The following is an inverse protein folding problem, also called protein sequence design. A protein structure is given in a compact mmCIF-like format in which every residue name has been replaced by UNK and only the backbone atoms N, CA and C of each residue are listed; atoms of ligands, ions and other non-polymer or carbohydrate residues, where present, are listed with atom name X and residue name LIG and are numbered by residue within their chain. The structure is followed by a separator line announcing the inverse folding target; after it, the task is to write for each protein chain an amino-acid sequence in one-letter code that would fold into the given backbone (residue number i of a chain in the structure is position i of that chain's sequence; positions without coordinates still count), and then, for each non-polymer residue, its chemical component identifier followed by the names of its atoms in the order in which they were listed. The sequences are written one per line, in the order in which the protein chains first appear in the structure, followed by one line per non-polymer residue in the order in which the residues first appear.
data_IF_092775691588
#
_entry.id   IF_092775691588
#
_cell.length_a   1.000
_cell.length_b   1.000
_cell.length_c   1.000
_cell.angle_alpha   90.00
_cell.angle_beta   90.00
_cell.angle_gamma   90.00
#
_symmetry.space_group_name_H-M   'P 1'
#
loop_
_entity.id
_entity.type
_entity.pdbx_description
1 polymer ?
#
# COMPACT_ATOMS: atom_id res chain seq x y z
N UNK A 1 15.92 -2.47 5.70
CA UNK A 1 15.20 -3.19 7.55
C UNK A 1 14.20 -4.11 6.65
N UNK A 2 14.31 -5.27 7.13
CA UNK A 2 13.10 -6.34 6.99
C UNK A 2 12.12 -6.08 8.37
N UNK A 3 10.75 -6.83 8.43
CA UNK A 3 9.77 -6.86 9.27
C UNK A 3 9.71 -8.59 9.69
N UNK A 4 9.30 -8.87 10.41
CA UNK A 4 8.51 -9.84 11.03
C UNK A 4 7.86 -10.30 12.25
N UNK A 5 7.03 -10.77 12.02
CA UNK A 5 6.24 -11.00 12.62
C UNK A 5 6.19 -12.64 13.18
N UNK A 6 5.86 -12.95 14.38
CA UNK A 6 6.25 -14.39 15.28
C UNK A 6 4.62 -14.90 15.77
N UNK A 7 3.69 -15.11 15.62
CA UNK A 7 2.55 -15.11 16.61
C UNK A 7 1.57 -13.74 16.82
N UNK A 8 1.98 -13.28 16.65
CA UNK A 8 1.30 -11.63 16.71
C UNK A 8 -0.31 -11.78 17.00
N UNK A 9 -0.79 -11.64 18.43
CA UNK A 9 -1.58 -11.67 18.84
C UNK A 9 -2.59 -10.08 19.62
N UNK A 10 -3.82 -9.56 18.60
CA UNK A 10 -4.36 -8.39 19.96
C UNK A 10 -5.54 -8.34 19.77
N UNK A 11 -6.35 -7.76 21.10
CA UNK A 11 -7.50 -8.02 21.11
C UNK A 11 -8.03 -6.93 21.63
N UNK A 12 -9.43 -6.87 21.56
CA UNK A 12 -10.39 -5.64 22.22
C UNK A 12 -11.43 -6.35 22.56
N UNK A 13 -10.98 -6.48 24.13
CA UNK A 13 -12.35 -7.28 24.70
C UNK A 13 -12.52 -8.71 24.19
N UNK A 14 -13.53 -9.05 23.10
CA UNK A 14 -13.60 -9.99 23.00
C UNK A 14 -13.59 -9.99 21.41
N UNK A 15 -12.89 -9.28 20.69
CA UNK A 15 -12.95 -9.12 19.48
C UNK A 15 -11.59 -9.63 19.25
N UNK A 16 -10.99 -10.91 18.62
CA UNK A 16 -9.36 -10.75 18.30
C UNK A 16 -9.35 -9.93 17.34
N UNK A 17 -8.80 -8.91 17.12
CA UNK A 17 -8.34 -7.95 15.92
C UNK A 17 -7.22 -8.72 15.10
N UNK A 18 -6.06 -9.10 15.74
CA UNK A 18 -5.11 -9.88 15.50
C UNK A 18 -4.76 -11.51 16.10
N UNK A 19 -4.63 -12.13 15.14
CA UNK A 19 -5.31 -13.41 15.80
C UNK A 19 -3.66 -14.65 15.20
N UNK A 20 -2.64 -14.61 15.63
CA UNK A 20 -1.95 -15.60 15.43
C UNK A 20 -0.88 -15.32 14.23
N UNK A 21 -1.18 -13.92 14.11
CA UNK A 21 -0.35 -13.42 12.74
C UNK A 21 0.86 -13.95 12.57
N UNK A 22 1.70 -14.88 11.25
CA UNK A 22 3.28 -14.85 11.42
C UNK A 22 3.43 -14.49 9.84
N UNK A 23 4.12 -13.58 9.57
CA UNK A 23 4.36 -13.17 8.09
C UNK A 23 5.77 -12.15 8.58
N UNK A 24 6.23 -12.20 7.31
CA UNK A 24 7.67 -11.85 6.52
C UNK A 24 7.31 -10.63 5.96
N UNK A 25 8.23 -9.54 5.94
CA UNK A 25 7.95 -8.79 4.99
C UNK A 25 9.60 -8.54 4.46
N UNK A 26 9.94 -8.62 3.01
CA UNK A 26 11.72 -8.80 2.96
C UNK A 26 11.85 -7.05 2.77
N UNK A 27 13.07 -6.43 2.65
CA UNK A 27 13.59 -5.40 2.43
C UNK A 27 13.62 -4.88 1.52
N UNK A 28 13.19 -3.55 1.20
CA UNK A 28 13.58 -2.76 -0.07
C UNK A 28 12.30 -3.51 -1.32
N UNK A 29 11.48 -3.79 -0.11
CA UNK A 29 10.42 -4.10 -1.43
C UNK A 29 9.15 -3.47 -0.95
N UNK A 30 7.63 -3.60 -1.60
CA UNK A 30 6.89 -2.85 -1.49
C UNK A 30 6.28 -4.23 -1.09
N UNK A 31 4.93 -4.30 0.04
CA UNK A 31 4.59 -5.76 0.75
C UNK A 31 3.01 -4.78 0.84
N UNK A 32 2.00 -5.34 -0.22
CA UNK A 32 0.63 -4.78 0.15
C UNK A 32 0.12 -6.10 1.50
N UNK A 33 -1.01 -5.66 2.28
CA UNK A 33 -1.67 -6.10 3.04
C UNK A 33 -3.28 -5.79 2.74
N UNK A 34 -3.81 -6.75 2.34
CA UNK A 34 -5.37 -6.80 2.06
C UNK A 34 -6.58 -7.25 2.93
N UNK A 35 -7.36 -6.87 2.72
CA UNK A 35 -8.70 -7.57 3.91
C UNK A 35 -9.90 -5.94 3.64
N UNK A 36 -11.02 -6.96 4.05
CA UNK A 36 -12.17 -6.65 3.79
C UNK A 36 -12.15 -5.25 5.34
N UNK A 37 -13.10 -4.80 5.39
CA UNK A 37 -13.37 -3.70 6.54
C UNK A 37 -13.59 -4.57 7.52
N UNK A 38 -12.73 -4.42 8.54
CA UNK A 38 -13.15 -5.06 10.05
C UNK A 38 -12.02 -6.12 10.28
N UNK A 39 -11.19 -6.17 9.02
CA UNK A 39 -10.49 -7.77 8.76
C UNK A 39 -9.00 -7.83 9.68
N UNK A 40 -8.95 -6.44 10.57
CA UNK A 40 -8.21 -6.08 11.10
C UNK A 40 -6.68 -5.34 10.75
N UNK A 41 -6.58 -5.29 9.70
CA UNK A 41 -5.51 -4.40 8.95
C UNK A 41 -4.90 -3.51 9.78
N UNK A 42 -5.45 -2.23 10.08
CA UNK A 42 -5.18 -1.06 10.58
C UNK A 42 -4.68 -1.12 12.00
N UNK A 43 -5.13 -1.99 12.78
CA UNK A 43 -4.55 -3.09 14.10
C UNK A 43 -3.07 -3.74 13.97
N UNK A 44 -2.98 -4.33 12.89
CA UNK A 44 -1.46 -4.85 12.59
C UNK A 44 -0.53 -4.29 12.34
N UNK A 45 -0.89 -3.13 11.03
CA UNK A 45 0.08 -1.66 11.10
C UNK A 45 0.30 -1.23 12.30
N UNK A 46 -0.65 -0.79 13.63
CA UNK A 46 -0.20 0.04 14.57
C UNK A 46 0.72 -1.04 15.49
N UNK A 47 0.40 -2.30 15.24
CA UNK A 47 1.56 -3.28 15.82
C UNK A 47 3.14 -3.27 14.97
N UNK A 48 2.95 -3.24 13.98
CA UNK A 48 3.82 -3.19 12.56
C UNK A 48 4.77 -2.23 13.12
N UNK A 49 4.15 -0.94 13.01
CA UNK A 49 4.61 0.29 12.66
C UNK A 49 5.44 0.78 14.41
N UNK A 50 5.40 0.19 15.93
CA UNK A 50 5.64 0.24 17.31
C UNK A 50 4.37 0.97 17.56
N UNK A 51 2.98 1.41 17.14
CA UNK A 51 2.04 2.68 17.81
C UNK A 51 1.50 2.03 19.05
N UNK A 52 1.11 0.42 18.73
CA UNK A 52 0.64 -0.61 19.74
C UNK A 52 1.11 -1.42 20.26
N UNK A 53 1.56 -2.02 21.18
CA UNK A 53 1.77 -3.21 21.52
C UNK A 53 1.14 -4.09 21.81
N UNK A 54 1.73 -5.76 20.94
CA UNK A 54 1.10 -6.96 21.25
C UNK A 54 0.34 -7.71 22.52
N UNK A 55 -0.50 -8.47 22.12
CA UNK A 55 -1.11 -8.89 23.54
C UNK A 55 0.13 -10.23 23.92
N UNK A 56 0.22 -10.81 22.35
CA UNK A 56 1.46 -12.33 22.66
C UNK A 56 2.26 -11.68 21.18
N UNK A 57 3.12 -13.11 20.87
CA UNK A 57 4.06 -12.62 20.17
C UNK A 57 4.91 -12.00 20.06
N UNK A 58 5.91 -11.30 18.67
CA UNK A 58 7.06 -10.60 18.84
C UNK A 58 6.74 -10.06 17.21
N UNK A 59 7.27 -8.39 17.37
CA UNK A 59 7.31 -7.57 15.95
C UNK A 59 9.03 -7.36 16.50
N UNK A 60 9.80 -7.72 15.44
CA UNK A 60 11.08 -8.08 14.94
C UNK A 60 11.67 -7.21 13.52
N UNK A 61 12.39 -6.13 13.75
CA UNK A 61 13.07 -5.33 12.79
C UNK A 61 14.64 -6.14 12.66
N UNK A 62 14.78 -6.48 11.48
CA UNK A 62 16.34 -6.69 10.98
C UNK A 62 16.76 -7.87 12.51
N UNK A 63 15.62 -9.23 12.71
CA UNK A 63 15.77 -10.25 13.35
C UNK A 63 16.11 -10.00 14.92
N UNK A 64 16.47 -8.50 15.13
CA UNK A 64 16.24 -8.14 16.44
C UNK A 64 14.26 -7.29 16.69
N UNK A 65 13.70 -8.23 18.48
CA UNK A 65 12.87 -7.59 18.83
C UNK A 65 12.67 -6.47 18.84
N UNK A 66 11.70 -5.46 18.99
CA UNK A 66 11.39 -4.10 19.09
C UNK A 66 10.07 -3.80 19.39
N UNK A 67 9.39 -4.57 20.06
CA UNK A 67 8.02 -4.78 20.44
C UNK A 67 7.87 -4.42 22.22
N UNK A 68 9.33 -4.95 22.62
CA UNK A 68 9.73 -4.85 24.10
C UNK A 68 10.73 -3.63 24.38
N UNK A 69 10.84 -2.72 24.01
CA UNK A 69 12.19 -1.89 23.64
C UNK A 69 11.84 -0.86 25.05
N UNK A 70 12.56 -0.28 25.47
CA UNK A 70 13.07 0.81 26.66
C UNK A 70 12.11 2.31 26.01
N UNK A 71 11.58 2.81 26.64
CA UNK A 71 10.46 4.16 25.91
C UNK A 71 11.53 5.07 24.95
N UNK A 72 13.73 5.00 25.74
CA UNK A 72 13.90 5.84 24.66
C UNK A 72 14.53 4.96 23.75
N UNK A 73 14.51 3.80 23.01
CA UNK A 73 14.77 2.82 22.39
C UNK A 73 13.55 2.59 21.58
N UNK A 74 12.35 2.93 22.03
CA UNK A 74 11.28 2.89 21.12
C UNK A 74 11.18 4.40 20.60
N UNK A 75 11.45 5.34 21.34
CA UNK A 75 11.79 6.54 20.72
C UNK A 75 12.77 6.68 19.34
N UNK A 76 14.14 6.05 19.46
CA UNK A 76 14.67 6.10 18.36
C UNK A 76 14.50 5.10 17.51
N UNK A 77 13.68 4.10 18.00
CA UNK A 77 13.01 2.66 17.08
C UNK A 77 11.91 3.21 16.06
N UNK A 78 10.53 4.43 16.31
CA UNK A 78 10.07 5.26 15.89
C UNK A 78 10.52 6.14 14.89
N UNK A 79 11.55 6.71 15.04
CA UNK A 79 12.60 7.80 13.85
C UNK A 79 12.57 6.94 13.08
N UNK A 80 13.25 5.78 12.65
CA UNK A 80 13.70 5.24 11.16
C UNK A 80 12.04 4.73 10.64
N UNK A 81 10.58 5.35 11.10
CA UNK A 81 9.76 4.56 10.37
C UNK A 81 9.23 5.84 10.24
N UNK A 82 8.63 5.70 8.48
CA UNK A 82 7.40 6.68 8.07
C UNK A 82 6.50 6.11 7.87
N UNK A 83 5.48 7.22 8.26
CA UNK A 83 3.58 6.64 8.27
C UNK A 83 3.07 7.86 7.89
N UNK A 84 2.23 7.09 6.19
CA UNK A 84 1.34 8.20 5.42
C UNK A 84 -0.23 7.45 5.78
N UNK A 85 -1.17 8.49 6.56
CA UNK A 85 -2.62 7.90 6.82
C UNK A 85 -3.24 8.38 5.79
N UNK A 86 -4.30 7.63 5.69
CA UNK A 86 -6.03 8.20 4.92
C UNK A 86 -6.16 9.54 4.98
N UNK A 87 -6.38 9.98 5.68
CA UNK A 87 -6.73 11.80 6.09
C UNK A 87 -5.57 12.31 5.60
N UNK A 88 -4.84 12.26 5.14
CA UNK A 88 -3.25 13.21 5.60
C UNK A 88 -2.35 13.43 6.71
N UNK A 89 -3.61 13.49 7.83
CA UNK A 89 -3.14 14.24 8.74
C UNK A 89 -2.39 15.23 9.11
N UNK A 90 -1.99 16.68 7.68
CA UNK A 90 -1.99 17.41 7.79
C UNK A 90 -2.44 18.73 8.91
N UNK A 91 -1.08 19.44 9.37
CA UNK A 91 -1.77 20.50 10.57
C UNK A 91 -1.93 21.78 9.79
N UNK A 92 -3.38 21.92 9.74
CA UNK A 92 -4.16 23.14 9.12
C UNK A 92 -3.48 24.37 9.28
N UNK A 93 -3.10 24.75 10.61
CA UNK A 93 -2.23 25.72 11.09
C UNK A 93 -0.64 26.03 10.59
N UNK A 94 -0.44 25.29 9.90
CA UNK A 94 1.15 25.17 8.65
C UNK A 94 0.87 25.32 8.06
N UNK A 95 2.00 25.72 7.32
CA UNK A 95 2.27 25.87 5.85
C UNK A 95 2.61 24.16 5.49
N UNK A 96 2.84 23.82 3.85
CA UNK A 96 3.18 22.87 3.84
C UNK A 96 4.79 22.86 3.67
N UNK A 97 5.49 23.47 3.83
CA UNK A 97 7.17 23.20 4.68
C UNK A 97 7.03 23.11 5.80
N UNK A 98 6.19 23.78 6.81
CA UNK A 98 6.01 23.48 8.08
C UNK A 98 5.53 22.00 8.75
N UNK A 99 4.31 21.72 7.81
CA UNK A 99 3.93 20.12 7.86
C UNK A 99 5.63 19.35 7.74
N UNK A 100 6.09 19.41 6.51
CA UNK A 100 7.22 18.68 6.28
C UNK A 100 8.37 18.56 7.21
N UNK A 101 8.87 20.09 8.16
CA UNK A 101 9.95 20.51 9.06
C UNK A 101 9.66 19.76 10.17
N UNK A 102 8.23 19.46 10.57
CA UNK A 102 7.86 19.21 12.15
C UNK A 102 8.47 17.80 12.72
N UNK A 103 8.23 16.97 11.82
CA UNK A 103 9.66 15.79 12.73
C UNK A 103 10.47 15.95 12.80
N UNK A 104 10.84 16.47 12.45
CA UNK A 104 12.85 17.13 12.80
C UNK A 104 12.74 18.05 13.91
N UNK A 105 11.88 18.95 13.53
CA UNK A 105 11.63 20.08 15.10
C UNK A 105 11.73 18.84 16.08
N UNK A 106 11.09 18.32 15.93
CA UNK A 106 10.67 17.45 17.16
C UNK A 106 11.94 16.33 17.18
N UNK A 107 12.82 16.41 16.56
CA UNK A 107 14.13 14.84 16.60
C UNK A 107 15.19 15.79 16.79
N UNK A 108 14.73 17.20 17.70
CA UNK A 108 16.24 18.27 17.43
C UNK A 108 17.16 18.68 16.19
N UNK A 109 16.62 18.54 14.78
CA UNK A 109 17.96 19.37 14.27
C UNK A 109 18.08 20.78 14.17
N UNK A 110 18.89 21.07 13.61
CA UNK A 110 19.51 22.53 13.43
C UNK A 110 18.19 22.72 12.26
N UNK A 111 18.67 24.24 12.51
CA UNK A 111 17.65 24.48 11.83
C UNK A 111 18.03 24.77 10.19
N UNK A 112 18.96 25.20 9.56
CA UNK A 112 20.03 24.99 8.33
C UNK A 112 19.67 23.46 8.02
N UNK A 113 19.36 22.23 8.81
CA UNK A 113 19.25 20.99 8.25
C UNK A 113 18.03 20.75 7.79
N UNK A 114 16.72 21.30 8.60
CA UNK A 114 15.75 21.24 8.84
C UNK A 114 15.34 22.14 6.99
N UNK A 115 15.59 23.27 7.05
CA UNK A 115 15.55 24.33 5.89
C UNK A 115 16.00 23.20 4.41
N UNK A 116 17.08 23.30 4.41
CA UNK A 116 17.74 22.51 3.01
C UNK A 116 17.11 21.17 3.43
N UNK A 117 16.66 20.19 4.26
CA UNK A 117 15.69 18.67 4.62
C UNK A 117 14.60 19.16 3.11
N UNK A 118 13.59 19.77 3.89
CA UNK A 118 12.59 20.58 3.46
C UNK A 118 12.86 21.07 1.71
N UNK A 119 13.14 21.99 1.30
CA UNK A 119 13.46 21.95 0.52
C UNK A 119 14.01 20.52 -0.79
N UNK A 120 14.57 19.81 -0.62
CA UNK A 120 15.02 18.08 -0.91
C UNK A 120 13.64 17.77 -0.92
N UNK A 121 12.43 17.49 -0.21
CA UNK A 121 11.88 17.20 -0.29
C UNK A 121 10.76 17.46 -1.17
N UNK A 122 10.68 18.60 -1.10
CA UNK A 122 9.57 19.71 -1.81
C UNK A 122 9.65 19.31 -3.66
N UNK A 123 11.17 18.57 -3.94
CA UNK A 123 11.33 18.69 -5.25
C UNK A 123 10.97 17.22 -5.32
N UNK A 124 11.60 16.69 -4.51
CA UNK A 124 11.42 14.68 -4.45
C UNK A 124 10.02 14.86 -4.85
N UNK A 125 8.68 15.53 -4.26
CA UNK A 125 7.37 15.14 -4.59
C UNK A 125 6.67 15.90 -5.68
N UNK A 126 7.59 17.28 -6.04
CA UNK A 126 7.26 17.82 -7.41
C UNK A 126 5.92 19.33 -6.87
N UNK A 127 6.74 19.83 -5.48
CA UNK A 127 6.05 20.69 -4.82
C UNK A 127 7.22 21.86 -4.32
N UNK A 128 8.04 22.27 -4.87
CA UNK A 128 9.26 22.94 -4.96
C UNK A 128 8.49 24.73 -4.53
N UNK A 129 7.23 24.86 -5.23
CA UNK A 129 6.88 26.57 -5.21
C UNK A 129 6.31 26.42 -3.91
N UNK A 130 5.96 25.31 -3.19
CA UNK A 130 4.87 25.47 -2.41
C UNK A 130 5.01 25.59 -0.94
N UNK A 131 6.23 25.26 -0.53
CA UNK A 131 7.07 25.69 0.72
C UNK A 131 6.19 26.20 1.56
N UNK A 132 5.73 27.52 1.49
CA UNK A 132 4.62 28.37 2.25
C UNK A 132 2.98 28.28 2.01
N UNK A 133 2.98 27.12 1.04
CA UNK A 133 1.28 27.40 0.41
C UNK A 133 0.77 26.99 2.09
N UNK A 134 -0.46 27.60 2.48
CA UNK A 134 -1.15 27.17 3.11
C UNK A 134 -2.02 25.60 2.86
N UNK A 135 -2.50 25.20 3.81
CA UNK A 135 -2.27 23.34 3.56
C UNK A 135 -3.92 23.55 2.58
N UNK A 136 -4.83 24.54 3.43
CA UNK A 136 -6.12 24.30 2.70
C UNK A 136 -6.18 25.15 1.43
N UNK A 137 -5.52 25.76 0.64
CA UNK A 137 -5.44 25.60 -0.55
C UNK A 137 -4.72 24.84 -1.75
N UNK A 138 -4.26 23.64 -0.82
CA UNK A 138 -3.45 22.16 -1.63
C UNK A 138 -4.88 21.23 -2.16
N UNK A 139 -4.31 20.84 -3.45
CA UNK A 139 -5.54 19.77 -3.78
C UNK A 139 -5.48 18.35 -2.83
N UNK A 140 -6.46 17.88 -3.14
CA UNK A 140 -6.46 16.23 -2.23
C UNK A 140 -4.79 15.39 -2.94
N UNK A 141 -4.60 15.59 -4.01
CA UNK A 141 -2.88 15.24 -4.57
C UNK A 141 -1.69 15.60 -3.98
N UNK A 142 -1.87 17.11 -4.02
CA UNK A 142 -0.89 18.17 -3.43
C UNK A 142 -0.27 17.67 -1.74
N UNK A 143 -1.57 17.46 -1.18
CA UNK A 143 -1.63 17.05 -0.09
C UNK A 143 -1.25 16.00 0.64
N UNK A 144 -1.77 14.83 -0.14
CA UNK A 144 -1.11 13.70 -0.14
C UNK A 144 0.59 13.83 -0.63
N UNK A 145 1.35 14.29 -1.34
CA UNK A 145 2.58 15.02 -1.63
C UNK A 145 3.20 15.39 -0.58
N UNK A 146 2.77 16.44 0.25
CA UNK A 146 3.35 16.87 1.26
C UNK A 146 2.92 15.63 2.51
N UNK A 147 2.12 14.96 2.41
CA UNK A 147 2.18 14.13 3.74
C UNK A 147 3.38 12.73 3.65
N UNK A 148 3.45 12.59 2.27
CA UNK A 148 4.38 11.42 1.75
C UNK A 148 6.08 12.28 2.69
N UNK A 149 6.11 13.45 1.79
CA UNK A 149 7.30 14.52 2.38
C UNK A 149 7.80 14.14 3.74
N UNK A 150 6.41 14.71 4.46
CA UNK A 150 6.59 14.59 5.68
C UNK A 150 7.01 13.47 6.58
N UNK A 151 6.62 12.32 5.99
CA UNK A 151 6.95 11.02 6.42
C UNK A 151 8.22 10.45 6.06
N UNK A 152 9.11 11.21 5.32
CA UNK A 152 10.80 11.04 5.02
C UNK A 152 11.39 12.06 5.36
N UNK A 153 10.90 12.74 6.15
CA UNK A 153 11.66 13.86 6.68
C UNK A 153 12.91 13.55 7.71
N UNK A 154 12.99 12.50 8.51
CA UNK A 154 13.67 12.12 9.35
C UNK A 154 14.46 10.74 8.25
N UNK A 155 14.49 11.21 7.60
CA UNK A 155 14.76 9.57 6.51
C UNK A 155 15.10 8.18 7.07
N UNK A 156 13.57 7.61 7.04
CA UNK A 156 12.88 6.43 7.44
C UNK A 156 13.86 4.88 6.81
N UNK A 157 13.84 3.52 7.80
CA UNK A 157 14.00 2.94 6.87
C UNK A 157 12.95 2.21 6.41
N UNK A 158 12.25 1.90 6.87
CA UNK A 158 10.26 1.83 6.41
C UNK A 158 9.02 2.91 6.20
N UNK A 159 8.44 2.62 5.38
CA UNK A 159 7.58 3.14 5.12
C UNK A 159 5.90 2.82 5.21
N UNK A 160 5.13 2.92 6.25
CA UNK A 160 3.74 2.69 6.20
C UNK A 160 3.22 3.84 5.59
N UNK A 161 1.78 3.09 4.57
CA UNK A 161 1.54 3.51 4.21
C UNK A 161 -0.50 2.93 4.08
N UNK A 162 -0.94 3.50 5.51
CA UNK A 162 -2.64 3.14 5.67
C UNK A 162 -3.52 4.10 4.54
N UNK A 163 -4.05 3.41 3.32
CA UNK A 163 -4.92 4.00 2.57
C UNK A 163 -4.78 5.09 2.16
N UNK A 164 -3.56 5.07 1.76
CA UNK A 164 -2.92 6.37 1.40
C UNK A 164 -3.37 7.01 0.09
N UNK A 165 -4.02 6.38 -0.84
CA UNK A 165 -4.61 6.43 -2.08
C UNK A 165 -6.08 6.75 -1.96
N UNK A 166 -7.29 6.24 -0.84
CA UNK A 166 -8.14 5.75 -0.98
C UNK A 166 -9.26 7.23 -1.17
N UNK A 167 -8.89 8.23 -0.85
CA UNK A 167 -9.38 9.84 -1.13
C UNK A 167 -9.21 10.34 -1.81
N UNK A 168 -8.70 9.67 -3.15
CA UNK A 168 -8.43 10.23 -4.37
C UNK A 168 -8.56 9.79 -5.40
N UNK A 169 -8.88 10.54 -6.51
CA UNK A 169 -9.61 10.28 -8.15
C UNK A 169 -8.67 9.18 -8.40
N UNK A 170 -8.71 8.77 -10.04
CA UNK A 170 -7.63 6.88 -9.97
C UNK A 170 -6.66 7.80 -10.55
N UNK A 171 -6.82 8.78 -11.67
CA UNK A 171 -5.55 9.57 -11.87
C UNK A 171 -4.80 9.67 -11.22
N UNK A 172 -4.76 10.98 -10.11
CA UNK A 172 -3.93 11.38 -8.84
C UNK A 172 -3.34 9.73 -8.19
N UNK A 173 -4.26 9.03 -8.33
CA UNK A 173 -3.64 7.65 -7.42
C UNK A 173 -2.89 6.86 -8.03
N UNK A 174 -2.75 6.96 -9.13
CA UNK A 174 -2.01 6.34 -9.88
C UNK A 174 -0.54 6.95 -10.32
N UNK A 175 -0.72 8.66 -9.89
CA UNK A 175 0.63 9.72 -9.89
C UNK A 175 1.32 9.43 -8.55
N UNK A 176 1.02 9.14 -7.57
CA UNK A 176 1.19 8.93 -6.26
C UNK A 176 1.72 7.42 -5.85
N UNK A 177 1.38 6.09 -6.90
CA UNK A 177 1.55 5.22 -6.65
C UNK A 177 3.47 5.29 -7.56
N UNK A 178 3.34 5.92 -8.52
CA UNK A 178 4.64 5.74 -9.21
C UNK A 178 5.91 6.66 -7.86
N UNK A 179 5.09 8.05 -7.80
CA UNK A 179 5.74 8.69 -6.47
C UNK A 179 6.76 7.51 -5.55
N UNK A 180 6.00 7.15 -5.28
CA UNK A 180 6.26 5.77 -3.92
C UNK A 180 6.88 5.09 -4.48
N UNK A 181 7.05 4.04 -5.77
CA UNK A 181 7.97 3.31 -6.28
C UNK A 181 9.20 3.69 -6.34
N UNK A 182 9.17 5.24 -7.21
CA UNK A 182 10.57 6.04 -7.00
C UNK A 182 11.02 6.40 -6.37
N UNK A 183 10.23 6.85 -4.65
CA UNK A 183 10.86 6.97 -3.96
C UNK A 183 11.71 5.75 -3.30
N UNK A 184 10.53 4.42 -3.35
CA UNK A 184 11.25 3.56 -2.60
C UNK A 184 12.44 2.92 -3.68
N UNK A 185 12.61 3.05 -4.84
CA UNK A 185 14.25 2.68 -5.39
C UNK A 185 15.18 3.49 -4.76
N UNK A 186 14.51 4.83 -5.20
CA UNK A 186 15.77 5.83 -4.68
C UNK A 186 16.73 6.30 -3.25
N UNK A 187 15.49 5.32 -2.79
CA UNK A 187 15.67 5.32 -0.93
C UNK A 187 16.25 4.36 -0.48
N UNK A 188 16.16 3.08 -1.24
CA UNK A 188 16.08 2.04 -0.96
C UNK A 188 15.09 1.45 0.36
N UNK A 189 13.98 2.09 0.39
CA UNK A 189 12.88 1.76 1.44
C UNK A 189 11.97 0.24 1.29
N UNK A 190 11.83 -0.19 2.85
CA UNK A 190 10.86 -1.18 2.52
C UNK A 190 9.61 -0.46 2.80
N UNK A 191 8.49 -0.54 2.24
CA UNK A 191 6.90 0.24 1.78
C UNK A 191 5.95 -1.28 2.40
N UNK A 192 5.52 -1.01 3.27
CA UNK A 192 4.11 -1.61 3.37
C UNK A 192 3.07 -0.84 3.34
N UNK A 193 2.16 -1.42 2.43
CA UNK A 193 0.87 -0.69 1.95
C UNK A 193 -0.44 -1.53 2.10
N UNK A 194 -1.12 -0.64 3.14
CA UNK A 194 -2.49 -1.34 3.32
C UNK A 194 -3.67 -0.87 2.63
N UNK A 195 -4.41 -1.33 1.94
CA UNK A 195 -5.63 -1.10 1.31
C UNK A 195 -6.57 -1.89 0.83
N UNK A 196 -7.82 -1.46 0.41
CA UNK A 196 -8.69 -2.66 -0.12
C UNK A 196 -9.28 -2.82 -1.70
N UNK A 197 -7.86 -2.10 -2.27
CA UNK A 197 -8.04 -1.23 -3.54
C UNK A 197 -6.93 -2.51 -4.09
N UNK A 198 -7.24 -3.40 -5.21
CA UNK A 198 -6.78 -4.88 -5.46
C UNK A 198 -5.83 -4.51 -6.59
N UNK A 199 -6.76 -2.85 -7.67
CA UNK A 199 -5.66 -2.19 -8.52
C UNK A 199 -4.05 -1.75 -7.94
N UNK A 200 -4.07 -1.10 -6.61
CA UNK A 200 -3.26 -0.76 -5.87
C UNK A 200 -1.91 -1.59 -5.17
N UNK A 201 -2.62 -3.00 -4.94
CA UNK A 201 -1.75 -3.85 -4.85
C UNK A 201 -0.79 -4.30 -6.20
N UNK A 202 -1.84 -4.58 -7.64
CA UNK A 202 -1.49 -4.85 -9.24
C UNK A 202 -0.36 -4.20 -9.23
N UNK A 203 -0.61 -2.70 -9.00
CA UNK A 203 0.41 -1.44 -9.93
C UNK A 203 1.38 -1.34 -8.85
N UNK A 204 1.23 -1.68 -7.31
CA UNK A 204 2.65 -1.21 -6.76
C UNK A 204 3.19 -2.35 -5.98
N UNK A 205 2.81 -3.13 -5.62
CA UNK A 205 3.28 -4.33 -4.75
C UNK A 205 4.27 -5.36 -5.38
N UNK A 206 5.21 -5.83 -4.90
CA UNK A 206 5.98 -6.84 -5.30
C UNK A 206 5.42 -8.45 -4.56
N UNK A 207 4.75 -8.41 -3.12
CA UNK A 207 4.23 -9.17 -2.14
C UNK A 207 3.26 -8.68 -1.64
N UNK A 208 2.59 -9.64 -1.15
CA UNK A 208 0.66 -9.65 -0.75
C UNK A 208 0.61 -10.79 0.26
N UNK A 209 -0.59 -10.14 1.69
CA UNK A 209 -0.95 -11.14 2.41
C UNK A 209 -2.26 -10.31 2.35
N UNK A 210 -3.33 -11.10 2.53
CA UNK A 210 -4.40 -11.25 2.50
C UNK A 210 -5.18 -11.40 3.90
N UNK A 211 -5.15 -10.54 4.46
CA UNK A 211 -6.39 -10.86 5.63
C UNK A 211 -8.16 -10.67 5.69
N UNK A 212 -8.12 -11.63 6.82
CA UNK A 212 -9.25 -11.81 7.06
C UNK A 212 -9.55 -12.38 8.78
N UNK A 213 -10.72 -11.77 9.16
CA UNK A 213 -10.88 -12.25 10.88
C UNK A 213 -9.82 -12.38 11.34
N UNK A 214 -8.79 -11.43 11.70
CA UNK A 214 -7.42 -11.08 12.30
C UNK A 214 -6.68 -11.92 11.73
N UNK A 215 -6.69 -12.90 10.61
CA UNK A 215 -5.55 -14.13 10.74
C UNK A 215 -4.78 -13.71 8.98
N UNK A 216 -4.02 -13.99 8.85
CA UNK A 216 -3.73 -13.97 7.49
C UNK A 216 -4.14 -15.35 6.54
N UNK A 217 -4.74 -15.38 5.70
CA UNK A 217 -5.46 -16.47 5.19
C UNK A 217 -4.58 -16.80 3.27
N UNK A 218 -3.69 -16.08 3.01
CA UNK A 218 -2.78 -16.33 2.03
C UNK A 218 -2.08 -15.23 2.03
N UNK A 219 -0.96 -15.77 2.12
CA UNK A 219 0.03 -14.70 1.39
C UNK A 219 1.40 -15.23 0.17
N UNK A 220 1.98 -14.75 -0.65
CA UNK A 220 2.54 -14.42 -1.81
C UNK A 220 3.14 -13.41 -2.30
N UNK A 221 4.15 -13.83 -3.69
CA UNK A 221 4.12 -13.18 -4.67
C UNK A 221 2.90 -12.07 -5.44
N UNK A 222 2.60 -11.08 -5.62
CA UNK A 222 1.84 -10.72 -6.52
C UNK A 222 1.23 -11.55 -7.57
N UNK A 223 2.43 -11.92 -8.12
CA UNK A 223 2.04 -12.86 -9.50
C UNK A 223 1.60 -13.85 -9.24
N UNK A 224 1.69 -14.51 -8.43
CA UNK A 224 1.02 -15.83 -8.02
C UNK A 224 -0.52 -15.58 -7.22
N UNK A 225 -0.42 -14.89 -6.49
CA UNK A 225 -1.66 -14.86 -6.32
C UNK A 225 -2.70 -14.55 -7.27
N UNK A 226 -2.83 -13.60 -8.30
CA UNK A 226 -3.26 -12.87 -9.55
C UNK A 226 -3.72 -13.89 -10.43
N UNK A 227 -2.42 -15.19 -10.10
CA UNK A 227 -2.62 -16.30 -11.15
C UNK A 227 -3.43 -17.30 -10.78
N UNK A 228 -3.24 -17.36 -9.52
CA UNK A 228 -3.69 -19.14 -8.97
C UNK A 228 -3.83 -18.48 -7.30
N UNK A 229 -5.18 -17.31 -7.16
CA UNK A 229 -5.46 -17.51 -5.58
C UNK A 229 -6.29 -18.44 -5.32
N UNK A 230 -6.05 -18.92 -3.63
CA UNK A 230 -6.18 -20.72 -3.45
C UNK A 230 -7.35 -20.53 -2.33
N UNK A 231 -7.42 -19.03 -1.57
CA UNK A 231 -8.77 -18.95 -0.69
C UNK A 231 -9.76 -18.42 -1.66
N UNK A 232 -11.14 -18.79 -1.03
CA UNK A 232 -12.16 -18.07 -1.40
C UNK A 232 -12.19 -16.53 -1.13
N UNK A 233 -11.56 -15.93 -0.29
CA UNK A 233 -11.16 -14.90 -0.11
C UNK A 233 -10.42 -13.56 -0.87
N UNK A 234 -9.30 -14.56 -1.49
CA UNK A 234 -8.84 -14.06 -2.02
C UNK A 234 -9.41 -13.75 -3.69
N UNK A 235 -9.67 -15.38 -4.35
CA UNK A 235 -10.89 -14.62 -5.12
C UNK A 235 -11.92 -14.00 -5.22
N UNK A 236 -12.33 -13.81 -4.28
CA UNK A 236 -13.58 -12.47 -4.19
C UNK A 236 -13.16 -11.22 -4.57
N UNK A 237 -11.98 -11.06 -3.78
CA UNK A 237 -11.25 -9.88 -4.10
C UNK A 237 -10.90 -9.25 -5.58
N UNK A 238 -10.33 -10.86 -6.23
CA UNK A 238 -10.17 -10.99 -7.63
C UNK A 238 -11.10 -10.82 -8.69
N UNK A 239 -11.96 -11.23 -8.47
CA UNK A 239 -13.19 -11.03 -9.41
C UNK A 239 -14.19 -9.42 -9.13
N UNK A 240 -13.71 -9.17 -8.13
CA UNK A 240 -14.09 -7.00 -8.95
C UNK A 240 -12.80 -6.41 -9.61
N UNK A 241 -11.99 -7.02 -9.70
CA UNK A 241 -11.31 -6.35 -10.86
C UNK A 241 -11.29 -6.75 -12.09
N UNK A 242 -11.71 -7.98 -12.12
CA UNK A 242 -12.47 -8.37 -13.77
C UNK A 242 -13.93 -7.75 -14.19
N UNK A 243 -14.84 -7.31 -13.47
CA UNK A 243 -15.98 -6.25 -13.36
C UNK A 243 -15.47 -5.30 -14.20
N UNK A 244 -14.54 -4.36 -13.58
CA UNK A 244 -13.86 -2.85 -13.58
C UNK A 244 -13.43 -3.02 -14.99
N UNK A 245 -12.59 -3.75 -15.30
CA UNK A 245 -11.55 -3.79 -16.69
C UNK A 245 -12.50 -4.05 -17.65
N UNK A 246 -13.33 -5.13 -17.21
CA UNK A 246 -14.86 -5.58 -18.48
C UNK A 246 -15.04 -3.78 -19.47
N UNK A 247 -15.15 -2.88 -18.64
CA UNK A 247 -15.52 -1.59 -19.22
C UNK A 247 -14.71 -0.86 -20.30
N UNK A 248 -13.18 -1.41 -19.59
CA UNK A 248 -12.48 -1.00 -20.60
C UNK A 248 -11.74 -1.24 -21.57
N UNK A 249 -11.77 -3.08 -21.63
CA UNK A 249 -11.57 -3.66 -23.23
C UNK A 249 -12.62 -4.33 -23.66
N UNK A 250 -12.72 -4.15 -25.27
CA UNK A 250 -13.52 -4.16 -25.85
C UNK A 250 -13.84 -6.09 -25.28
N UNK A 251 -14.89 -6.39 -24.59
CA UNK A 251 -15.60 -7.76 -24.44
C UNK A 251 -16.02 -8.39 -24.96
N UNK A 252 -16.27 -8.99 -25.92
CA UNK A 252 -17.54 -9.53 -26.96
C UNK A 252 -18.47 -10.77 -25.92
N UNK A 253 -19.48 -10.29 -25.65
CA UNK A 253 -20.50 -11.22 -24.97
C UNK A 253 -20.78 -11.74 -26.08
N UNK A 254 -20.69 -13.40 -25.94
CA UNK A 254 -21.44 -14.55 -26.49
C UNK A 254 -22.98 -14.56 -25.82
N UNK A 255 -24.46 -14.50 -26.35
CA UNK A 255 -24.81 -15.42 -25.44
C UNK A 255 -26.10 -15.68 -26.48
N UNK A 256 -25.67 -17.49 -26.86
CA UNK A 256 -26.51 -18.21 -27.36
C UNK A 256 -26.56 -19.70 -26.51
N UNK A 257 -27.46 -19.59 -25.32
CA UNK A 257 -28.19 -20.12 -24.37
C UNK A 257 -27.42 -21.38 -24.47
N UNK A 258 -27.03 -22.29 -23.55
CA UNK A 258 -26.37 -22.43 -22.37
C UNK A 258 -24.89 -22.29 -22.03
N UNK A 259 -25.19 -20.90 -21.84
CA UNK A 259 -23.16 -20.63 -21.45
C UNK A 259 -22.53 -19.53 -21.34
N UNK A 260 -22.52 -18.62 -20.61
CA UNK A 260 -21.44 -17.51 -20.58
C UNK A 260 -20.40 -17.72 -20.59
N UNK A 261 -19.50 -17.15 -21.82
CA UNK A 261 -17.74 -18.02 -21.69
C UNK A 261 -17.03 -16.49 -21.48
N UNK A 262 -16.08 -16.69 -20.13
CA UNK A 262 -15.10 -15.32 -20.11
C UNK A 262 -14.01 -15.78 -20.57
N UNK A 263 -13.50 -15.02 -21.57
CA UNK A 263 -12.02 -15.32 -22.31
C UNK A 263 -10.78 -14.24 -21.85
N UNK A 264 -10.04 -15.15 -20.77
CA UNK A 264 -8.64 -14.21 -20.30
C UNK A 264 -8.22 -14.16 -21.48
N UNK A 265 -6.99 -13.10 -22.14
CA UNK A 265 -5.93 -13.04 -22.75
C UNK A 265 -4.97 -12.99 -22.17
N UNK A 266 -3.74 -13.58 -21.49
CA UNK A 266 -2.38 -12.98 -20.60
C UNK A 266 -1.20 -12.80 -21.68
N UNK A 267 -0.54 -12.14 -21.14
CA UNK A 267 1.44 -12.01 -22.06
C UNK A 267 1.20 -12.14 -23.75
N UNK A 268 1.53 -12.46 -23.73
CA UNK A 268 2.50 -12.88 -25.42
C UNK A 268 1.18 -13.25 -26.29
N UNK A 269 -0.04 -14.03 -25.97
CA UNK A 269 -1.26 -13.74 -26.62
C UNK A 269 -2.42 -13.14 -26.59
N UNK A 270 -2.18 -12.24 -25.85
CA UNK A 270 -3.12 -10.49 -26.06
C UNK A 270 -3.15 -10.16 -27.42
N UNK A 271 -1.99 -10.17 -28.06
CA UNK A 271 -1.99 -9.67 -29.47
C UNK A 271 -2.01 -10.44 -30.40
N UNK A 272 -2.08 -11.67 -30.61
CA UNK A 272 -3.07 -12.79 -31.46
C UNK A 272 -4.69 -13.16 -31.50
N UNK A 273 -4.70 -13.10 -33.11
CA UNK A 273 -5.93 -12.97 -33.45
C UNK A 273 -7.00 -14.47 -32.99
N UNK A 274 -7.02 -14.70 -31.48
CA UNK A 274 -7.46 -15.63 -31.18
C UNK A 274 -9.38 -16.39 -31.29
N UNK A 275 -9.87 -14.99 -31.66
CA UNK A 275 -11.05 -14.95 -32.09
C UNK A 275 -11.69 -15.81 -33.58
N UNK A 276 -10.61 -15.01 -34.39
CA UNK A 276 -10.34 -15.40 -35.75
C UNK A 276 -10.14 -17.09 -35.92
N UNK A 277 -8.89 -17.21 -35.14
CA UNK A 277 -8.87 -18.59 -35.19
C UNK A 277 -9.42 -19.33 -34.79
N UNK A 278 -10.43 -19.60 -33.64
CA UNK A 278 -11.19 -20.26 -33.04
C UNK A 278 -12.67 -20.55 -34.03
N UNK A 279 -12.82 -18.72 -34.75
CA UNK A 279 -14.26 -19.18 -35.74
C UNK A 279 -13.97 -20.10 -36.65
N UNK A 280 -13.03 -19.71 -36.90
CA UNK A 280 -11.91 -20.92 -38.29
C UNK A 280 -11.99 -22.32 -37.83
N UNK A 281 -11.19 -22.97 -36.83
CA UNK A 281 -11.58 -23.98 -36.20
C UNK A 281 -12.80 -24.66 -35.87
N UNK A 282 -13.62 -23.79 -35.26
CA UNK A 282 -15.20 -24.27 -34.87
C UNK A 282 -15.79 -23.99 -35.49
N UNK A 283 -16.22 -23.54 -36.86
CA UNK A 283 -17.22 -22.73 -37.84
C UNK A 283 -18.11 -22.09 -36.75
N UNK A 284 -17.73 -21.20 -36.11
CA UNK A 284 -18.19 -19.78 -35.35
C UNK A 284 -18.42 -18.87 -36.00
N UNK A 285 -19.71 -18.24 -36.54
CA UNK A 285 -19.81 -16.79 -37.23
C UNK A 285 -19.94 -16.37 -36.43
N UNK A 286 -19.21 -14.79 -36.02
CA UNK A 286 -19.33 -13.87 -34.78
C UNK A 286 -20.50 -12.99 -35.49
N UNK A 287 -21.57 -12.32 -34.69
CA UNK A 287 -22.84 -11.72 -35.78
C UNK A 287 -22.29 -10.72 -36.07
N UNK A 288 -22.38 -10.17 -36.89
CA UNK A 288 -22.50 -9.10 -37.61
C UNK A 288 -22.66 -7.50 -36.60
#
# INVERSE_FOLDING_TARGET
MQIRLDNLERSYGKVHAVDGISLFVPQNRIFGIIGRSGAGKSTLVRLMSLLETPDSGQVLYDDRRVDNLTKQDLIAQRRKIGMIFQNFNLFSSRTAGQNIAYPMEICGYQKSQIETRVQELLNLVGLEDRNDAPISTLSGGQKQRVAIARALACKPEVLFCDEATSALDPQTTKSILELIKDIQRKMNLTVVMITHQMEVVRDACDFVAVLDNGRIVEQGTVKELFAHPKTDVSKDFLSHLTTVDADRSSMVFWSNVPGRYTLRFAGATADSPVISELARRFGIMPPC
#
